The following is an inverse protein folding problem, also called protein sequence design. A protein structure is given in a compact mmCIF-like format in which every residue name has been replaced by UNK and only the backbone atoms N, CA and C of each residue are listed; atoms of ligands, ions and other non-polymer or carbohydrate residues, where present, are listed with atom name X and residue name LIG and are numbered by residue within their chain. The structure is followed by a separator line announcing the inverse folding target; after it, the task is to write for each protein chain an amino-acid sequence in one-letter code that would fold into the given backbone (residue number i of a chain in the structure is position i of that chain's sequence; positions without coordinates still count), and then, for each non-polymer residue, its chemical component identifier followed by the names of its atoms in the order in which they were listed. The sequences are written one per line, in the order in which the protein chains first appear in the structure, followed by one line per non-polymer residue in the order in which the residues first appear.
data_IF_291352627297
#
_entry.id   IF_291352627297
#
_cell.length_a   1.000
_cell.length_b   1.000
_cell.length_c   1.000
_cell.angle_alpha   90.00
_cell.angle_beta   90.00
_cell.angle_gamma   90.00
#
_symmetry.space_group_name_H-M   'P 1'
#
loop_
_entity.id
_entity.type
_entity.pdbx_description
1 polymer ?
#
# COMPACT_ATOMS: atom_id res chain seq x y z
N UNK A 1 -13.02 -9.01 7.60
CA UNK A 1 -12.34 -9.52 6.70
C UNK A 1 -10.68 -10.04 7.19
N UNK A 2 -10.23 -9.11 7.86
CA UNK A 2 -9.02 -9.50 8.19
C UNK A 2 -9.38 -10.97 9.07
N UNK A 3 -9.97 -10.62 10.11
CA UNK A 3 -10.31 -11.98 11.04
C UNK A 3 -10.07 -13.40 10.27
N UNK A 4 -11.09 -13.38 9.04
CA UNK A 4 -11.73 -14.27 8.09
C UNK A 4 -9.90 -15.07 7.88
N UNK A 5 -9.09 -14.04 7.00
CA UNK A 5 -8.14 -14.25 6.76
C UNK A 5 -6.85 -14.53 7.59
N UNK A 6 -7.06 -14.32 8.66
CA UNK A 6 -5.96 -14.76 10.00
C UNK A 6 -6.46 -15.76 10.42
N UNK A 7 -7.81 -16.18 10.13
CA UNK A 7 -8.17 -17.51 10.59
C UNK A 7 -8.09 -18.46 10.09
N UNK A 8 -7.60 -18.51 8.30
CA UNK A 8 -7.32 -19.65 7.48
C UNK A 8 -5.61 -19.45 7.39
N UNK A 9 -5.00 -18.41 7.69
CA UNK A 9 -3.56 -18.29 7.30
C UNK A 9 -3.14 -17.08 8.64
N UNK A 10 -2.25 -17.87 9.50
CA UNK A 10 -2.03 -16.68 10.76
C UNK A 10 -0.74 -16.26 9.94
N UNK A 11 -0.96 -16.08 8.97
CA UNK A 11 0.80 -15.38 7.98
C UNK A 11 0.43 -13.90 8.06
N UNK A 12 1.41 -12.94 8.02
CA UNK A 12 1.17 -11.79 8.02
C UNK A 12 0.82 -11.27 6.28
N UNK A 13 -0.18 -9.77 6.11
CA UNK A 13 -1.13 -9.27 5.42
C UNK A 13 -0.74 -8.22 4.82
N UNK A 14 -0.08 -8.31 3.79
CA UNK A 14 0.02 -6.62 3.04
C UNK A 14 -1.13 -6.27 1.88
N UNK A 15 -1.52 -4.95 2.57
CA UNK A 15 -2.12 -4.29 1.42
C UNK A 15 -0.80 -3.28 0.76
N UNK A 16 -0.99 -3.08 -0.71
CA UNK A 16 -0.05 -2.44 -1.71
C UNK A 16 -1.20 -1.85 -2.34
N UNK A 17 -0.54 -0.34 -2.76
CA UNK A 17 -0.71 0.84 -3.82
C UNK A 17 -0.37 0.80 -5.19
N UNK A 18 -1.30 0.21 -6.20
CA UNK A 18 -1.04 -0.01 -7.25
C UNK A 18 -0.31 1.02 -8.16
N UNK A 19 0.17 2.24 -7.55
CA UNK A 19 0.37 3.44 -8.17
C UNK A 19 1.55 3.73 -8.19
N UNK A 20 2.81 2.82 -7.11
CA UNK A 20 4.06 3.64 -6.83
C UNK A 20 4.71 1.92 -7.41
N UNK A 21 4.90 3.00 -8.42
CA UNK A 21 6.56 2.00 -9.42
C UNK A 21 8.06 2.14 -8.28
N UNK A 22 8.16 2.75 -7.54
CA UNK A 22 9.61 2.48 -6.56
C UNK A 22 9.39 1.66 -5.40
N UNK A 23 7.95 1.44 -5.54
CA UNK A 23 7.99 -0.05 -4.20
C UNK A 23 8.59 -1.15 -4.96
N UNK A 24 9.63 -1.75 -4.89
CA UNK A 24 10.37 -2.45 -5.19
C UNK A 24 10.48 -3.83 -4.43
N UNK A 25 11.17 -5.51 -4.76
CA UNK A 25 10.97 -6.48 -4.37
C UNK A 25 12.09 -6.44 -2.37
N UNK A 26 12.82 -5.71 -2.70
CA UNK A 26 13.70 -5.30 -2.08
C UNK A 26 12.96 -4.08 -0.68
N UNK A 27 12.02 -3.34 -0.84
CA UNK A 27 10.94 -2.58 -0.23
C UNK A 27 9.92 -3.46 0.55
N UNK A 28 9.64 -4.49 -0.07
CA UNK A 28 8.74 -5.59 0.09
C UNK A 28 9.25 -6.39 1.05
N UNK A 29 10.39 -7.27 0.67
CA UNK A 29 10.90 -7.81 1.99
C UNK A 29 11.44 -7.65 3.10
N UNK A 30 12.06 -5.97 2.99
CA UNK A 30 11.70 -5.13 4.12
C UNK A 30 10.53 -5.19 5.04
N UNK A 31 9.36 -4.94 4.00
CA UNK A 31 8.08 -4.92 4.94
C UNK A 31 7.64 -5.92 5.72
N UNK A 32 8.03 -7.51 5.10
CA UNK A 32 7.31 -8.43 5.63
C UNK A 32 8.16 -9.03 6.44
N UNK A 33 9.61 -8.70 6.96
CA UNK A 33 10.80 -9.15 7.45
C UNK A 33 10.26 -7.97 9.08
N UNK A 34 10.27 -7.11 8.77
CA UNK A 34 9.57 -6.28 10.19
C UNK A 34 8.24 -6.59 10.78
N UNK A 35 7.55 -7.27 10.19
CA UNK A 35 6.24 -7.93 10.83
C UNK A 35 6.12 -9.39 11.81
N UNK A 36 7.53 -9.63 11.35
CA UNK A 36 8.21 -10.23 12.50
C UNK A 36 8.44 -9.71 14.27
N UNK A 37 8.15 -8.79 14.48
CA UNK A 37 8.35 -8.16 15.24
C UNK A 37 7.50 -7.12 15.76
N UNK A 38 7.14 -6.89 15.04
CA UNK A 38 5.82 -5.25 15.10
C UNK A 38 4.12 -5.66 14.24
N UNK A 39 3.91 -5.37 14.97
CA UNK A 39 1.93 -5.11 14.61
C UNK A 39 1.48 -4.80 13.63
N UNK A 40 2.33 -4.11 12.81
CA UNK A 40 2.56 -3.21 11.76
C UNK A 40 3.38 -2.43 10.96
N UNK A 41 3.45 -2.58 9.91
CA UNK A 41 4.68 -2.22 9.34
C UNK A 41 3.93 -1.33 7.92
N UNK A 42 4.60 0.15 8.10
CA UNK A 42 3.93 0.79 6.67
C UNK A 42 5.44 1.23 5.84
N UNK A 43 4.96 1.88 4.62
CA UNK A 43 5.37 2.54 3.72
C UNK A 43 5.12 3.94 3.25
N UNK A 44 5.46 5.09 3.80
CA UNK A 44 4.38 6.18 3.44
C UNK A 44 4.54 6.61 2.13
N UNK A 45 4.11 7.33 1.71
CA UNK A 45 3.60 8.02 0.68
C UNK A 45 3.98 9.79 0.90
N UNK A 46 4.42 10.15 -0.18
CA UNK A 46 4.34 11.50 -0.25
C UNK A 46 3.27 12.64 0.32
N UNK A 47 2.36 12.25 -0.70
CA UNK A 47 1.04 12.98 -0.24
C UNK A 47 0.34 12.84 1.38
N UNK A 48 0.59 11.85 2.04
CA UNK A 48 0.01 11.73 3.37
C UNK A 48 -0.37 10.61 3.93
N UNK A 49 -0.68 9.80 2.72
CA UNK A 49 -0.93 8.06 2.77
C UNK A 49 0.22 7.28 3.22
N UNK A 50 0.21 6.12 2.19
CA UNK A 50 0.76 4.93 2.44
C UNK A 50 1.24 4.07 1.30
N UNK A 51 1.87 3.51 0.54
CA UNK A 51 2.19 3.13 -0.64
C UNK A 51 1.88 1.30 -0.40
N UNK A 52 2.22 0.93 0.99
CA UNK A 52 1.93 -0.36 1.48
C UNK A 52 1.77 -0.16 3.43
N UNK A 53 0.57 -0.75 3.28
CA UNK A 53 0.73 -1.50 4.98
C UNK A 53 0.99 -2.73 5.20
N UNK A 54 1.38 -3.32 5.93
CA UNK A 54 1.61 -4.74 6.53
C UNK A 54 0.99 -5.00 8.17
N UNK A 55 0.07 -5.81 8.68
CA UNK A 55 -0.52 -6.56 9.59
C UNK A 55 -0.04 -7.95 9.80
N UNK A 56 0.69 -7.86 10.94
CA UNK A 56 0.71 -9.13 11.30
C UNK A 56 -0.36 -10.06 12.52
N UNK A 57 -1.70 -9.26 12.45
CA UNK A 57 -2.47 -9.73 13.22
C UNK A 57 -4.14 -8.74 12.45
N UNK A 58 -5.50 -9.19 12.84
CA UNK A 58 -6.48 -8.65 12.92
C UNK A 58 -6.78 -7.42 13.31
N UNK A 59 -6.00 -6.75 13.05
CA UNK A 59 -5.73 -5.00 14.19
C UNK A 59 -7.38 -3.99 13.17
N UNK A 60 -8.04 -4.37 12.96
CA UNK A 60 -9.37 -3.84 12.43
C UNK A 60 -9.19 -2.07 12.67
N UNK A 61 -8.77 -1.87 14.19
CA UNK A 61 -9.09 -0.70 14.44
C UNK A 61 -7.85 0.44 13.38
N UNK A 62 -6.79 -0.16 12.67
CA UNK A 62 -5.65 0.71 11.70
C UNK A 62 -6.87 0.95 10.33
N UNK A 63 -7.69 0.36 10.29
CA UNK A 63 -8.56 0.43 9.00
C UNK A 63 -9.99 1.31 9.05
N UNK A 64 -10.10 0.95 10.03
CA UNK A 64 -12.01 1.42 10.62
C UNK A 64 -11.79 2.71 10.34
N UNK A 65 -12.81 3.43 9.74
CA UNK A 65 -13.32 5.31 9.94
C UNK A 65 -11.76 5.54 9.09
N UNK A 66 -11.06 5.18 8.18
CA UNK A 66 -9.72 5.92 7.86
C UNK A 66 -10.38 7.20 6.59
N UNK A 67 -9.58 8.09 6.69
CA UNK A 67 -10.13 9.23 5.82
C UNK A 67 -9.44 9.17 4.38
N UNK A 68 -9.93 7.87 3.70
CA UNK A 68 -8.86 7.79 2.73
C UNK A 68 -9.03 9.12 1.46
N UNK A 69 -7.50 8.75 1.11
CA UNK A 69 -7.71 9.95 -0.07
C UNK A 69 -7.65 11.63 0.49
N UNK A 70 -7.01 11.58 1.58
CA UNK A 70 -6.46 12.64 2.38
C UNK A 70 -5.10 12.82 2.52
N UNK A 71 -4.63 13.44 3.28
CA UNK A 71 -2.95 13.88 3.78
C UNK A 71 -2.92 13.34 4.75
N UNK A 72 -4.33 13.03 5.62
CA UNK A 72 -4.15 12.36 7.03
C UNK A 72 -4.40 11.29 6.88
N UNK A 73 -4.46 10.27 6.24
CA UNK A 73 -4.32 8.93 6.29
C UNK A 73 -3.22 8.59 7.30
N UNK A 74 -2.05 8.46 6.76
CA UNK A 74 -0.89 8.02 7.56
C UNK A 74 -1.08 8.40 9.20
N UNK A 75 -1.07 9.99 9.46
CA UNK A 75 -0.98 10.37 10.61
C UNK A 75 -2.59 10.04 11.06
N UNK A 76 -3.84 9.55 11.20
CA UNK A 76 -4.70 8.86 11.42
C UNK A 76 -3.88 7.70 12.17
N UNK A 77 -3.80 6.83 11.27
CA UNK A 77 -3.47 5.21 11.07
C UNK A 77 -2.70 5.44 12.52
N UNK A 78 -1.51 5.95 12.55
CA UNK A 78 -0.17 6.27 13.50
C UNK A 78 -1.27 6.34 14.91
N UNK A 79 -1.66 7.46 14.28
CA UNK A 79 -2.82 7.49 16.16
C UNK A 79 -3.38 6.49 16.51
N UNK A 80 -4.41 6.25 16.07
CA UNK A 80 -5.23 4.84 16.03
C UNK A 80 -4.00 3.53 16.71
N UNK A 81 -3.35 3.24 15.65
CA UNK A 81 -1.62 2.14 16.41
C UNK A 81 -1.74 2.59 18.12
N UNK A 82 -0.73 3.93 18.03
CA UNK A 82 -0.75 4.22 19.22
C UNK A 82 -2.00 4.20 20.40
N UNK A 83 -3.21 4.70 19.78
CA UNK A 83 -4.14 4.67 20.82
C UNK A 83 -4.29 2.63 21.24
N UNK A 84 -4.47 1.78 20.41
CA UNK A 84 -4.58 0.43 20.27
C UNK A 84 -3.27 -0.36 20.91
N UNK A 85 -2.50 0.47 21.46
CA UNK A 85 -0.93 0.26 21.84
C UNK A 85 -0.26 -0.90 20.95
N UNK A 86 -0.47 -0.68 19.73
CA UNK A 86 0.29 -1.62 19.01
C UNK A 86 1.68 -1.45 18.15
N UNK A 87 2.42 -1.72 18.12
CA UNK A 87 4.11 -1.70 18.07
C UNK A 87 4.11 -1.53 16.20
N UNK A 88 4.51 -0.44 15.88
CA UNK A 88 4.39 0.13 14.43
C UNK A 88 5.96 0.58 13.90
N UNK A 89 6.18 0.15 12.84
CA UNK A 89 7.20 0.38 12.11
C UNK A 89 6.90 1.38 10.90
N UNK A 90 7.41 2.38 10.47
CA UNK A 90 7.51 2.99 9.61
C UNK A 90 8.93 3.05 8.61
N UNK A 91 8.93 2.56 7.59
CA UNK A 91 10.07 2.01 5.94
C UNK A 91 10.08 3.54 6.04
N UNK A 92 11.27 3.50 4.76
CA UNK A 92 11.21 4.90 4.29
C UNK A 92 9.88 5.09 3.04
N UNK A 93 9.91 6.74 3.10
CA UNK A 93 8.77 7.20 2.34
C UNK A 93 9.07 7.18 0.87
N UNK A 94 7.92 6.56 0.20
CA UNK A 94 7.83 6.61 -1.48
C UNK A 94 6.98 7.81 -1.87
N UNK A 95 7.49 8.23 -3.22
CA UNK A 95 6.67 8.77 -4.37
C UNK A 95 5.47 7.55 -5.00
N UNK A 96 4.05 7.92 -4.89
CA UNK A 96 2.99 7.34 -5.56
C UNK A 96 2.80 8.53 -6.35
N UNK A 97 2.14 7.81 -7.67
CA UNK A 97 1.67 8.93 -8.94
C UNK A 97 0.50 8.77 -9.38
N UNK A 98 -0.02 10.08 -8.61
CA UNK A 98 -1.21 10.82 -9.06
C UNK A 98 -1.30 12.09 -9.76
N UNK A 99 -0.51 12.83 -9.66
CA UNK A 99 -0.35 13.62 -10.44
C UNK A 99 0.57 13.76 -11.92
N UNK A 100 0.21 14.81 -12.32
CA UNK A 100 0.93 14.52 -14.13
C UNK A 100 3.03 15.16 -13.47
N UNK A 101 2.94 15.94 -12.35
CA UNK A 101 4.72 15.92 -12.13
C UNK A 101 5.59 14.81 -11.64
N UNK A 102 4.44 13.93 -10.78
CA UNK A 102 5.11 12.93 -10.34
C UNK A 102 5.37 11.64 -11.12
N UNK A 103 4.05 11.91 -12.68
CA UNK A 103 4.21 10.69 -13.44
C UNK A 103 5.38 10.94 -14.54
N UNK A 104 5.46 12.45 -14.86
CA UNK A 104 7.19 12.95 -15.57
C UNK A 104 8.18 12.61 -14.96
N UNK A 105 8.37 11.78 -13.43
CA UNK A 105 9.17 11.68 -12.72
C UNK A 105 9.39 10.10 -13.06
N UNK A 106 8.25 9.71 -12.48
CA UNK A 106 8.10 8.29 -12.97
C UNK A 106 8.57 7.43 -14.12
N UNK A 107 8.29 7.90 -15.22
CA UNK A 107 8.39 7.62 -16.70
C UNK A 107 10.12 7.76 -17.06
N UNK A 108 10.18 8.95 -16.72
CA UNK A 108 12.01 9.42 -16.58
C UNK A 108 12.72 8.32 -16.11
N UNK A 109 12.62 7.61 -14.52
CA UNK A 109 13.23 6.68 -13.79
C UNK A 109 12.59 5.18 -14.43
N UNK A 110 11.78 4.90 -14.88
CA UNK A 110 10.77 3.60 -15.42
C UNK A 110 10.65 3.97 -16.71
N UNK A 111 11.42 3.55 -17.81
CA UNK A 111 10.80 3.49 -18.84
C UNK A 111 10.06 2.77 -20.10
N UNK A 112 9.61 1.68 -18.63
CA UNK A 112 8.95 0.59 -19.13
C UNK A 112 7.36 1.07 -19.23
N UNK A 113 7.36 2.43 -18.33
CA UNK A 113 5.98 2.77 -17.94
C UNK A 113 5.60 4.07 -18.97
N UNK A 114 6.90 4.62 -19.84
CA UNK A 114 6.22 5.17 -20.63
C UNK A 114 5.95 4.04 -22.00
N UNK A 115 6.56 2.87 -22.40
CA UNK A 115 5.99 2.56 -23.36
C UNK A 115 5.10 1.53 -22.86
N UNK A 116 4.29 1.27 -21.81
CA UNK A 116 3.09 0.95 -21.83
C UNK A 116 2.17 1.94 -22.01
N UNK A 117 2.18 3.43 -21.71
CA UNK A 117 1.21 4.45 -21.76
C UNK A 117 1.07 4.62 -23.05
N UNK A 118 1.66 3.93 -24.08
CA UNK A 118 2.17 4.33 -25.52
C UNK A 118 1.20 3.07 -26.32
N UNK A 119 0.93 2.36 -25.89
CA UNK A 119 0.01 1.07 -26.07
C UNK A 119 -1.47 1.53 -25.96
N UNK A 120 -2.02 2.52 -25.87
CA UNK A 120 -3.29 2.98 -25.57
C UNK A 120 -3.74 2.12 -24.40
N UNK A 121 -5.45 2.44 -24.21
CA UNK A 121 -5.78 1.64 -23.31
C UNK A 121 -6.25 0.31 -23.28
N UNK A 122 -6.37 -0.18 -22.00
CA UNK A 122 -6.24 -2.02 -22.31
C UNK A 122 -7.68 -1.78 -23.24
N UNK A 123 -7.87 -3.17 -23.53
CA UNK A 123 -9.30 -3.64 -24.73
C UNK A 123 -9.96 -3.94 -23.31
N UNK A 124 -10.89 -3.41 -24.02
CA UNK A 124 -12.45 -3.86 -22.70
C UNK A 124 -12.49 -5.48 -22.43
N UNK A 125 -12.24 -6.19 -21.07
CA UNK A 125 -12.17 -7.02 -20.59
C UNK A 125 -13.81 -7.59 -21.52
N UNK A 126 -13.48 -9.24 -22.05
CA UNK A 126 -14.79 -9.47 -22.39
C UNK A 126 -16.04 -9.80 -21.72
N UNK A 127 -17.00 -9.42 -22.86
CA UNK A 127 -18.59 -9.60 -22.04
C UNK A 127 -18.47 -10.65 -20.90
N UNK A 128 -18.70 -10.67 -19.78
CA UNK A 128 -19.39 -12.05 -19.34
C UNK A 128 -19.94 -12.99 -20.15
N UNK A 129 -19.16 -14.38 -19.65
CA UNK A 129 -20.25 -15.33 -20.37
C UNK A 129 -21.29 -15.77 -19.97
N UNK A 130 -22.81 -16.02 -20.49
CA UNK A 130 -23.69 -15.88 -20.07
C UNK A 130 -23.71 -17.53 -19.10
N UNK A 131 -24.11 -17.12 -17.72
CA UNK A 131 -24.37 -18.23 -16.78
C UNK A 131 -25.66 -19.30 -17.50
#
# INVERSE_FOLDING_TARGET
ALHHHFSLHPTPLIFLGGDCPWLDDSALRQLASTLATHDAALIPATDGGYCALGLSGPHDALLEDIPWSTPDVLSVTLHRAASARLTVATLPMLEDVDEEPAWRRAISAFPALAANAARGPMPAPPAPVPT
#
